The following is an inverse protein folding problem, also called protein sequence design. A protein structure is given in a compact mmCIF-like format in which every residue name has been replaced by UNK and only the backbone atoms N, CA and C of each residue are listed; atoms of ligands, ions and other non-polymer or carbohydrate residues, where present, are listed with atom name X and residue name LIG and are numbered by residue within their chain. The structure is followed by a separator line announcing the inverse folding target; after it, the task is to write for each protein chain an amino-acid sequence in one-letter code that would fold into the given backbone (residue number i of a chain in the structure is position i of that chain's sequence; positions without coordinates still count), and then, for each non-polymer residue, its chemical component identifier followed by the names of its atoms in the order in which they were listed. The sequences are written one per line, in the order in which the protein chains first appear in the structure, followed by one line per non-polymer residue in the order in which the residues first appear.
data_IF_893006252397
#
_entry.id   IF_893006252397
#
_cell.length_a   1.000
_cell.length_b   1.000
_cell.length_c   1.000
_cell.angle_alpha   90.00
_cell.angle_beta   90.00
_cell.angle_gamma   90.00
#
_symmetry.space_group_name_H-M   'P 1'
#
loop_
_entity.id
_entity.type
_entity.pdbx_description
1 polymer ?
#
# COMPACT_ATOMS: atom_id res chain seq x y z
N UNK A 1 -5.81 7.78 24.24
CA UNK A 1 -5.05 6.28 24.10
C UNK A 1 -5.04 6.23 22.42
N UNK A 2 -4.18 6.13 22.18
CA UNK A 2 -4.13 6.46 20.42
C UNK A 2 -3.98 5.10 19.44
N UNK A 3 -4.46 6.15 18.33
CA UNK A 3 -4.37 4.55 17.35
C UNK A 3 -3.37 4.58 16.60
N UNK A 4 -1.92 4.41 17.41
CA UNK A 4 -0.81 3.97 16.69
C UNK A 4 -0.32 2.72 16.52
N UNK A 5 -0.25 2.08 15.19
CA UNK A 5 0.44 0.72 14.87
C UNK A 5 1.56 0.46 15.44
N UNK A 6 1.97 -0.67 15.95
CA UNK A 6 3.58 -0.79 16.80
C UNK A 6 4.57 -1.09 15.54
N UNK A 7 5.86 -1.28 15.36
CA UNK A 7 7.15 -1.29 14.68
C UNK A 7 6.62 -2.86 14.80
N UNK A 8 6.49 -3.84 15.00
CA UNK A 8 6.80 -5.05 14.50
C UNK A 8 5.66 -5.57 13.58
N UNK A 9 4.28 -4.29 13.29
CA UNK A 9 3.47 -4.42 12.29
C UNK A 9 3.52 -4.24 11.12
N UNK A 10 4.53 -2.83 11.01
CA UNK A 10 4.99 -2.26 10.55
C UNK A 10 5.90 -2.92 9.32
N UNK A 11 7.37 -3.35 10.64
CA UNK A 11 7.83 -4.50 9.72
C UNK A 11 7.54 -5.65 8.71
N UNK A 12 6.26 -6.63 9.64
CA UNK A 12 5.93 -7.59 8.94
C UNK A 12 4.79 -7.32 7.62
N UNK A 13 4.29 -6.05 7.60
CA UNK A 13 3.49 -5.74 6.52
C UNK A 13 4.81 -5.26 5.34
N UNK A 14 5.68 -4.34 5.67
CA UNK A 14 6.63 -4.01 4.76
C UNK A 14 7.06 -5.15 3.94
N UNK A 15 7.76 -6.46 4.66
CA UNK A 15 8.32 -7.50 4.36
C UNK A 15 7.33 -8.54 3.10
N UNK A 16 5.96 -8.52 3.79
CA UNK A 16 4.84 -8.97 2.99
C UNK A 16 4.30 -8.30 1.39
N UNK A 17 4.69 -6.64 1.31
CA UNK A 17 4.62 -6.30 0.40
C UNK A 17 5.64 -6.28 -0.44
N UNK A 18 6.86 -6.80 0.04
CA UNK A 18 8.40 -7.02 -0.56
C UNK A 18 8.35 -8.28 -1.24
N UNK A 19 8.05 -8.77 -0.54
CA UNK A 19 7.54 -10.76 -1.41
C UNK A 19 6.43 -10.57 -1.99
N UNK A 20 5.22 -10.50 -1.42
CA UNK A 20 4.08 -10.85 -2.19
C UNK A 20 3.53 -9.67 -2.85
N UNK A 21 3.90 -9.09 -3.55
CA UNK A 21 3.48 -7.62 -4.35
C UNK A 21 2.50 -7.87 -5.39
N UNK A 22 2.43 -9.22 -5.69
CA UNK A 22 1.13 -9.29 -6.74
C UNK A 22 0.16 -9.92 -6.40
N UNK A 23 0.18 -10.66 -4.96
CA UNK A 23 -0.90 -11.09 -4.42
C UNK A 23 -1.75 -10.14 -3.69
N UNK A 24 -1.49 -9.01 -3.28
CA UNK A 24 -1.50 -7.83 -1.98
C UNK A 24 -2.54 -6.98 -2.97
N UNK A 25 -3.77 -6.83 -2.44
CA UNK A 25 -4.93 -5.78 -2.69
C UNK A 25 -5.33 -4.92 -2.18
N UNK A 26 -6.56 -3.96 -2.76
CA UNK A 26 -7.03 -2.98 -1.69
C UNK A 26 -8.12 -3.61 -0.76
N UNK A 27 -8.08 -4.82 -1.29
CA UNK A 27 -9.58 -5.59 -0.03
C UNK A 27 -8.36 -6.22 0.96
N UNK A 28 -9.48 -5.78 2.32
CA UNK A 28 -9.23 -6.09 3.52
C UNK A 28 -9.17 -7.85 4.25
N UNK A 29 -10.02 -8.69 3.12
CA UNK A 29 -10.13 -9.89 3.30
C UNK A 29 -9.27 -10.78 2.52
N UNK A 30 -8.74 -10.40 1.34
CA UNK A 30 -7.93 -10.69 0.55
C UNK A 30 -6.46 -10.51 1.41
N UNK A 31 -6.06 -9.55 1.65
CA UNK A 31 -4.93 -9.75 2.27
C UNK A 31 -5.09 -10.13 3.95
N UNK A 32 -6.21 -10.35 4.31
CA UNK A 32 -6.04 -10.77 5.53
C UNK A 32 -5.68 -12.30 5.64
N UNK A 33 -6.22 -12.92 4.14
CA UNK A 33 -6.39 -14.18 4.30
C UNK A 33 -4.93 -14.51 3.88
N UNK A 34 -4.32 -13.95 3.04
CA UNK A 34 -2.60 -13.55 2.92
C UNK A 34 -2.08 -14.18 3.91
N UNK A 35 -2.12 -12.86 4.84
CA UNK A 35 -1.38 -12.80 6.32
C UNK A 35 -1.77 -14.12 6.85
N UNK A 36 -2.81 -14.70 7.19
CA UNK A 36 -2.58 -16.19 7.90
C UNK A 36 -1.85 -17.10 7.05
N UNK A 37 -2.28 -17.36 5.28
CA UNK A 37 -1.54 -18.20 4.77
C UNK A 37 0.05 -17.85 4.99
N UNK A 38 0.95 -16.50 4.97
CA UNK A 38 2.36 -16.61 4.73
C UNK A 38 2.80 -17.05 6.53
N UNK A 39 2.07 -16.85 7.38
CA UNK A 39 2.39 -16.61 8.84
C UNK A 39 1.76 -18.45 9.34
N UNK A 40 2.93 -19.82 8.54
CA UNK A 40 2.46 -20.89 8.92
C UNK A 40 2.05 -21.60 10.53
N UNK A 41 2.97 -20.75 11.64
CA UNK A 41 3.07 -21.20 12.57
C UNK A 41 1.76 -20.19 13.68
N UNK A 42 0.44 -19.94 12.85
CA UNK A 42 -0.81 -19.12 13.63
C UNK A 42 -0.43 -17.82 14.03
N UNK A 43 -0.77 -16.93 13.45
CA UNK A 43 -0.62 -15.27 14.10
C UNK A 43 -1.94 -15.09 14.45
N UNK A 44 -1.83 -14.92 15.78
CA UNK A 44 -3.45 -14.11 16.13
C UNK A 44 -3.72 -13.71 15.57
N UNK A 45 -5.42 -13.71 15.58
CA UNK A 45 -6.46 -12.78 15.12
C UNK A 45 -5.98 -11.04 15.00
N UNK A 46 -5.69 -11.02 16.61
CA UNK A 46 -5.76 -9.34 16.56
C UNK A 46 -4.47 -9.18 16.18
N UNK A 47 -3.36 -9.65 15.73
CA UNK A 47 -2.20 -9.13 14.90
C UNK A 47 -2.71 -9.56 13.50
N UNK A 48 -2.85 -10.66 12.72
CA UNK A 48 -3.21 -10.58 11.34
C UNK A 48 -3.98 -9.38 11.50
N UNK A 49 -5.09 -8.77 11.78
CA UNK A 49 -5.82 -7.86 11.62
C UNK A 49 -4.96 -6.63 11.89
N UNK A 50 -4.35 -6.60 12.36
CA UNK A 50 -3.37 -5.14 12.35
C UNK A 50 -2.84 -5.32 11.02
N UNK A 51 -2.36 -5.99 10.44
CA UNK A 51 -1.48 -6.31 9.33
C UNK A 51 -2.03 -6.05 8.50
N UNK A 52 -3.30 -6.99 7.88
CA UNK A 52 -4.00 -6.81 7.21
C UNK A 52 -4.55 -5.01 6.81
N UNK A 53 -4.72 -4.76 7.63
CA UNK A 53 -5.47 -3.56 7.63
C UNK A 53 -4.44 -1.97 7.43
N UNK A 54 -2.69 -2.63 8.14
CA UNK A 54 -1.89 -1.67 7.76
C UNK A 54 -1.39 -2.17 6.08
N UNK A 55 -1.43 -3.21 5.59
CA UNK A 55 -1.25 -3.37 4.16
C UNK A 55 -2.05 -2.83 3.06
N UNK A 56 -3.33 -2.60 3.51
CA UNK A 56 -4.50 -1.98 2.97
C UNK A 56 -3.79 0.20 2.97
N UNK A 57 -3.50 0.02 3.94
CA UNK A 57 -3.28 1.78 4.25
C UNK A 57 -2.34 1.77 3.47
N UNK A 58 -1.14 0.69 3.16
CA UNK A 58 0.25 1.10 2.21
C UNK A 58 -0.22 1.38 0.39
N UNK A 59 -1.22 0.19 0.25
CA UNK A 59 -1.49 0.61 -1.13
C UNK A 59 -2.04 1.97 -1.75
N UNK A 60 -3.08 2.05 -0.63
CA UNK A 60 -3.98 3.20 -0.98
C UNK A 60 -3.61 4.39 -0.61
N UNK A 61 -2.05 4.36 0.15
CA UNK A 61 -1.15 5.47 0.24
C UNK A 61 -0.35 5.12 -1.39
N UNK A 62 -0.27 4.45 -1.58
CA UNK A 62 0.76 4.42 -3.18
C UNK A 62 -0.21 4.64 -4.54
N UNK A 63 -1.08 4.22 -4.61
CA UNK A 63 -2.45 4.93 -5.57
C UNK A 63 -1.92 6.27 -5.29
N UNK A 64 -2.74 6.54 -4.45
CA UNK A 64 -2.97 8.09 -4.18
C UNK A 64 -1.33 8.95 -4.77
N UNK A 65 -0.26 8.17 -4.52
CA UNK A 65 1.21 9.23 -4.70
C UNK A 65 1.46 8.92 -6.28
N UNK A 66 0.77 7.72 -6.67
CA UNK A 66 0.66 7.37 -8.55
C UNK A 66 0.11 8.39 -8.96
N UNK A 67 -1.44 8.58 -8.48
CA UNK A 67 -1.94 9.25 -9.18
C UNK A 67 -1.52 11.03 -9.26
N UNK A 68 -1.16 11.07 -8.10
CA UNK A 68 -0.44 12.89 -8.12
C UNK A 68 0.88 12.66 -8.64
N UNK A 69 1.62 11.89 -8.51
CA UNK A 69 2.75 12.30 -9.96
C UNK A 69 2.13 11.92 -11.45
N UNK A 70 1.13 11.54 -11.78
CA UNK A 70 0.36 11.31 -13.09
C UNK A 70 -0.04 12.71 -13.51
N UNK A 71 -0.83 13.42 -12.14
CA UNK A 71 -1.26 14.79 -12.28
C UNK A 71 -0.10 15.66 -12.95
N UNK A 72 0.60 15.68 -11.92
CA UNK A 72 2.10 16.70 -12.06
C UNK A 72 2.85 16.33 -13.60
N UNK A 73 2.82 15.15 -14.17
CA UNK A 73 3.27 14.57 -15.43
C UNK A 73 2.74 15.20 -16.57
N UNK A 74 1.42 15.19 -16.18
CA UNK A 74 0.90 15.68 -16.98
C UNK A 74 0.28 17.26 -17.39
N UNK A 75 0.45 18.09 -16.00
CA UNK A 75 0.58 19.07 -16.07
C UNK A 75 2.01 20.18 -16.68
N UNK A 76 3.14 19.27 -16.74
CA UNK A 76 4.17 19.73 -17.12
C UNK A 76 4.18 19.35 -18.46
N UNK A 77 3.40 18.58 -19.60
CA UNK A 77 3.65 18.35 -20.78
C UNK A 77 2.76 19.45 -21.33
N UNK A 78 1.69 19.99 -20.66
CA UNK A 78 0.52 21.14 -21.22
C UNK A 78 0.99 22.05 -21.18
N UNK A 79 2.35 22.65 -20.60
CA UNK A 79 3.41 24.07 -20.40
C UNK A 79 4.07 24.03 -21.95
N UNK A 80 4.91 22.57 -21.82
CA UNK A 80 5.83 22.52 -23.15
C UNK A 80 4.92 22.37 -24.51
N UNK A 81 3.89 22.56 -24.58
CA UNK A 81 2.73 22.52 -26.13
C UNK A 81 2.67 23.79 -26.39
N UNK A 82 2.68 25.01 -25.35
CA UNK A 82 2.00 26.05 -25.96
C UNK A 82 3.16 27.06 -26.24
N UNK A 83 4.13 27.06 -26.29
CA UNK A 83 5.66 27.59 -27.02
C UNK A 83 5.81 26.93 -28.39
N UNK A 84 5.04 26.99 -29.35
CA UNK A 84 5.38 26.45 -30.90
C UNK A 84 4.80 27.63 -31.18
N UNK A 85 6.06 29.21 -31.30
CA UNK A 85 5.60 30.08 -32.38
C UNK A 85 6.25 29.63 -33.97
N UNK A 86 5.42 29.69 -34.76
CA UNK A 86 5.78 29.57 -36.39
C UNK A 86 4.55 30.07 -37.31
#
# INVERSE_FOLDING_TARGET
MGKVRTRKVKRLAKEILELYRDRVSMDFEKNKQLVREVFVSGVSKRLANRIAGYLTSLIKLQAKKEAELKVESATAQADVTSEKPK
#
